data_IF_752158016154
#
_entry.id   IF_752158016154
#
_cell.length_a   1.000
_cell.length_b   1.000
_cell.length_c   1.000
_cell.angle_alpha   90.00
_cell.angle_beta   90.00
_cell.angle_gamma   90.00
#
_symmetry.space_group_name_H-M   'P 1'
#
loop_
_entity.id
_entity.type
_entity.pdbx_description
1 polymer ?
#
# COMPACT_ATOMS: atom_id res chain seq x y z
N UNK A 1 -55.83 -44.11 -2.97
CA UNK A 1 -55.12 -43.55 -1.90
C UNK A 1 -53.65 -42.64 -2.60
N UNK A 2 -53.57 -41.61 -2.51
CA UNK A 2 -52.21 -40.92 -3.49
C UNK A 2 -50.83 -41.22 -2.82
N UNK A 3 -49.69 -41.23 -2.54
CA UNK A 3 -48.73 -41.48 -2.60
C UNK A 3 -48.61 -40.33 -1.71
N UNK A 4 -47.12 -40.00 -1.01
CA UNK A 4 -46.88 -38.91 -0.45
C UNK A 4 -45.30 -39.53 0.32
N UNK A 5 -43.87 -40.23 -0.40
CA UNK A 5 -42.86 -40.41 0.05
C UNK A 5 -41.96 -39.19 0.50
N UNK A 6 -41.50 -39.02 1.69
CA UNK A 6 -40.80 -38.20 2.30
C UNK A 6 -39.53 -38.33 1.60
N UNK A 7 -38.44 -37.38 0.92
CA UNK A 7 -37.24 -37.36 0.23
C UNK A 7 -36.93 -36.53 1.49
N UNK A 8 -35.79 -37.61 2.02
CA UNK A 8 -34.80 -36.71 3.38
C UNK A 8 -33.70 -36.26 2.49
N UNK A 9 -33.72 -34.81 2.48
CA UNK A 9 -32.95 -34.12 1.69
C UNK A 9 -31.18 -34.04 2.58
N UNK A 10 -30.68 -34.45 2.58
CA UNK A 10 -29.05 -34.31 3.27
C UNK A 10 -29.03 -32.88 2.87
N UNK A 11 -29.29 -31.94 3.90
CA UNK A 11 -28.44 -30.87 3.54
C UNK A 11 -26.89 -30.92 4.16
N UNK A 12 -25.94 -30.91 2.62
CA UNK A 12 -24.46 -30.80 2.94
C UNK A 12 -24.62 -29.39 3.69
N UNK A 13 -23.93 -29.54 4.78
CA UNK A 13 -23.98 -28.16 5.30
C UNK A 13 -22.30 -28.02 4.62
N UNK A 14 -22.59 -26.83 3.94
CA UNK A 14 -20.95 -25.90 3.55
C UNK A 14 -20.41 -25.40 4.56
N UNK A 15 -19.43 -26.47 5.21
CA UNK A 15 -18.71 -25.84 6.37
C UNK A 15 -18.02 -25.31 5.44
N UNK A 16 -17.89 -23.89 5.61
CA UNK A 16 -17.06 -22.66 5.05
C UNK A 16 -15.81 -23.23 5.89
N UNK A 17 -14.80 -23.67 5.03
CA UNK A 17 -13.50 -23.55 5.64
C UNK A 17 -12.82 -22.10 6.44
N UNK A 18 -12.84 -22.16 7.64
CA UNK A 18 -12.36 -20.95 8.72
C UNK A 18 -11.02 -20.81 7.78
N UNK A 19 -10.92 -19.99 6.67
CA UNK A 19 -9.34 -19.82 6.48
C UNK A 19 -8.53 -19.36 7.57
N UNK A 20 -7.27 -20.05 7.79
CA UNK A 20 -6.45 -19.50 8.95
C UNK A 20 -6.20 -17.87 8.27
N UNK A 21 -6.57 -16.86 9.41
CA UNK A 21 -6.16 -15.77 9.06
C UNK A 21 -4.60 -14.88 8.70
N UNK A 22 -4.14 -16.32 8.60
CA UNK A 22 -2.33 -16.14 8.52
C UNK A 22 -1.33 -17.54 8.16
N UNK A 23 -2.47 -17.86 6.88
CA UNK A 23 -1.87 -18.97 6.21
C UNK A 23 -0.49 -18.01 4.95
N UNK A 24 -0.24 -19.50 4.90
CA UNK A 24 1.30 -18.46 3.42
C UNK A 24 0.49 -17.94 2.05
N UNK A 25 -0.92 -17.22 2.24
CA UNK A 25 -1.91 -17.11 1.16
C UNK A 25 -2.08 -15.59 1.22
N UNK A 26 -1.62 -15.04 2.80
CA UNK A 26 -1.59 -13.50 2.59
C UNK A 26 -0.84 -12.63 1.64
N UNK A 27 -1.96 -11.43 1.04
CA UNK A 27 -1.00 -10.69 -0.04
C UNK A 27 0.30 -10.24 0.83
N UNK A 28 1.25 -9.95 0.17
CA UNK A 28 2.23 -9.20 0.63
C UNK A 28 2.55 -7.35 -0.17
N UNK A 29 2.03 -7.94 -1.40
CA UNK A 29 1.73 -6.47 -2.30
C UNK A 29 2.92 -5.89 -2.77
N UNK A 30 3.92 -7.18 -2.77
CA UNK A 30 5.68 -6.86 -3.12
C UNK A 30 5.36 -7.24 -4.41
N UNK A 31 4.82 -7.36 -5.29
CA UNK A 31 5.32 -7.65 -6.85
C UNK A 31 4.71 -8.83 -7.24
N UNK A 32 5.03 -10.38 -6.03
CA UNK A 32 4.56 -11.24 -6.86
C UNK A 32 3.53 -11.90 -5.98
N UNK A 33 2.41 -11.40 -5.42
CA UNK A 33 1.61 -12.48 -4.45
C UNK A 33 0.81 -13.27 -5.68
N UNK A 34 0.18 -14.56 -5.01
CA UNK A 34 -0.67 -15.40 -5.20
C UNK A 34 -1.49 -14.79 -6.14
N UNK A 35 -2.74 -14.93 -7.06
CA UNK A 35 -3.87 -14.43 -7.07
C UNK A 35 -4.84 -14.77 -6.36
N UNK A 36 -4.91 -15.86 -5.80
CA UNK A 36 -5.90 -16.03 -4.79
C UNK A 36 -5.25 -15.00 -3.00
N UNK A 37 -4.54 -14.90 -3.03
CA UNK A 37 -3.79 -14.28 -2.18
C UNK A 37 -5.11 -13.52 -0.92
N UNK A 38 -4.90 -13.40 -0.15
CA UNK A 38 -6.04 -12.81 1.04
C UNK A 38 -5.59 -11.79 1.43
N UNK A 39 -5.84 -10.42 1.80
CA UNK A 39 -6.12 -9.25 1.92
C UNK A 39 -6.38 -9.25 3.82
N UNK A 40 -5.58 -8.72 4.49
CA UNK A 40 -6.39 -8.50 5.97
C UNK A 40 -7.28 -7.49 6.05
N UNK A 41 -7.98 -7.31 6.60
CA UNK A 41 -9.01 -6.25 7.56
C UNK A 41 -9.56 -6.70 8.60
N UNK A 42 -10.69 -5.81 9.38
CA UNK A 42 -11.55 -5.43 10.12
C UNK A 42 -12.88 -4.99 9.98
N UNK A 43 -14.06 -5.52 10.89
CA UNK A 43 -15.39 -4.94 11.02
C UNK A 43 -15.76 -3.90 11.82
N UNK A 44 -14.65 -2.96 12.39
CA UNK A 44 -14.73 -2.24 13.63
C UNK A 44 -14.89 -3.01 14.69
N UNK A 45 -15.12 -4.36 14.81
CA UNK A 45 -14.91 -5.26 16.03
C UNK A 45 -13.66 -5.32 16.74
N UNK A 46 -12.60 -4.61 16.26
CA UNK A 46 -11.27 -5.57 16.42
C UNK A 46 -10.37 -6.44 16.04
N UNK A 47 -11.26 -7.14 15.42
CA UNK A 47 -11.01 -8.49 14.79
C UNK A 47 -10.27 -8.65 13.38
N UNK A 48 -9.35 -8.89 13.23
CA UNK A 48 -8.63 -9.36 12.21
C UNK A 48 -8.85 -10.42 10.84
N UNK A 49 -9.36 -10.43 9.88
CA UNK A 49 -9.95 -11.35 9.47
C UNK A 49 -9.35 -11.41 7.85
N UNK A 50 -9.19 -12.77 7.17
CA UNK A 50 -8.97 -12.98 6.07
C UNK A 50 -10.11 -12.20 4.93
N UNK A 51 -9.80 -11.67 3.85
CA UNK A 51 -11.07 -11.25 2.94
C UNK A 51 -10.14 -11.47 1.47
N UNK A 52 -11.21 -11.74 0.63
CA UNK A 52 -10.51 -12.32 -0.67
C UNK A 52 -10.22 -10.70 -1.10
N UNK A 53 -8.99 -10.62 -1.82
CA UNK A 53 -8.18 -9.91 -2.69
C UNK A 53 -9.22 -9.24 -3.77
N UNK A 54 -9.88 -8.38 -4.04
CA UNK A 54 -10.45 -7.45 -5.26
C UNK A 54 -9.03 -7.59 -6.39
N UNK A 55 -9.35 -7.97 -6.96
CA UNK A 55 -8.70 -8.35 -8.60
C UNK A 55 -8.71 -6.67 -9.10
N UNK A 56 -7.62 -6.41 -9.59
CA UNK A 56 -7.72 -4.94 -10.92
C UNK A 56 -8.73 -4.81 -11.34
N UNK A 57 -9.23 -5.95 -12.28
CA UNK A 57 -10.91 -4.96 -12.86
C UNK A 57 -11.57 -4.79 -11.81
N UNK A 58 -11.62 -5.31 -11.16
CA UNK A 58 -12.87 -4.86 -9.83
C UNK A 58 -12.47 -3.64 -9.57
N UNK A 59 -11.07 -3.49 -8.81
CA UNK A 59 -10.85 -2.32 -8.15
C UNK A 59 -10.64 -0.70 -9.57
N UNK A 60 -10.79 -1.33 -10.88
CA UNK A 60 -11.09 -0.16 -11.73
C UNK A 60 -12.20 0.07 -11.94
N UNK A 61 -13.24 -1.08 -12.15
CA UNK A 61 -14.44 -0.52 -12.04
C UNK A 61 -15.43 0.13 -11.08
N UNK A 62 -14.66 -0.36 -9.92
CA UNK A 62 -15.15 0.43 -8.79
C UNK A 62 -14.43 2.14 -8.70
N UNK A 63 -13.65 2.59 -9.63
CA UNK A 63 -12.54 4.02 -9.79
C UNK A 63 -12.08 3.70 -8.48
N UNK A 64 -11.30 3.00 -8.16
CA UNK A 64 -10.81 2.84 -6.98
C UNK A 64 -8.75 2.75 -7.65
N UNK A 65 -8.12 3.81 -7.47
CA UNK A 65 -6.81 4.19 -7.89
C UNK A 65 -6.24 4.74 -6.64
N UNK A 66 -5.06 4.62 -6.23
CA UNK A 66 -4.39 5.08 -5.21
C UNK A 66 -2.87 4.43 -5.63
N UNK A 67 -2.52 4.54 -6.57
CA UNK A 67 -1.18 4.33 -7.20
C UNK A 67 -0.06 5.73 -6.47
N UNK A 68 0.96 4.92 -5.84
CA UNK A 68 1.86 6.18 -5.48
C UNK A 68 3.09 5.77 -6.64
N UNK A 69 3.31 4.72 -7.22
CA UNK A 69 4.06 5.21 -8.08
C UNK A 69 3.37 3.55 -9.08
N UNK A 70 3.66 3.76 -10.63
CA UNK A 70 3.51 2.86 -11.80
C UNK A 70 4.57 1.44 -11.00
N UNK A 71 3.67 0.19 -10.88
CA UNK A 71 4.40 -0.94 -10.46
C UNK A 71 5.49 -1.52 -11.29
N UNK A 72 5.36 -1.23 -12.83
CA UNK A 72 6.22 -1.60 -13.68
C UNK A 72 7.29 -0.94 -13.91
N UNK A 73 7.53 1.04 -13.71
CA UNK A 73 8.49 1.55 -13.43
C UNK A 73 9.07 1.38 -12.53
N UNK A 74 8.74 0.82 -10.94
CA UNK A 74 9.32 0.47 -9.93
C UNK A 74 9.96 -0.67 -10.57
N UNK A 75 9.61 -1.96 -10.52
CA UNK A 75 9.83 -3.15 -10.60
C UNK A 75 11.45 -2.62 -11.83
N UNK A 76 11.20 -1.94 -12.97
CA UNK A 76 12.61 -1.63 -13.19
C UNK A 76 13.58 -0.99 -12.69
N UNK A 77 12.71 0.24 -12.03
CA UNK A 77 13.95 0.88 -11.16
C UNK A 77 14.36 0.19 -10.19
N UNK A 78 14.00 -0.88 -9.63
CA UNK A 78 14.35 -1.13 -8.56
C UNK A 78 13.71 -2.80 -8.51
N UNK A 79 14.19 -3.92 -9.32
CA UNK A 79 13.36 -4.95 -9.40
C UNK A 79 13.44 -5.62 -7.85
N UNK A 80 13.88 -5.86 -6.92
CA UNK A 80 13.82 -6.25 -5.81
C UNK A 80 12.94 -5.28 -4.74
N UNK A 81 12.10 -6.32 -4.03
CA UNK A 81 11.32 -5.69 -2.80
C UNK A 81 12.15 -4.80 -1.73
N UNK A 82 13.31 -5.44 -1.56
CA UNK A 82 14.23 -5.01 -0.69
C UNK A 82 15.37 -3.81 -1.19
N UNK A 83 14.55 -2.76 -2.06
CA UNK A 83 15.65 -2.32 -2.80
C UNK A 83 16.62 -2.19 -3.61
N UNK A 84 17.34 -3.95 -3.78
CA UNK A 84 18.54 -3.95 -3.52
C UNK A 84 17.97 -4.23 -5.38
N UNK A 85 19.38 -4.95 -6.48
CA UNK A 85 19.50 -4.76 -7.90
C UNK A 85 19.01 -3.30 -8.86
N UNK A 86 18.81 -2.04 -8.23
CA UNK A 86 18.99 -1.01 -8.78
C UNK A 86 19.38 -0.57 -10.08
N UNK A 87 19.21 -0.08 -10.67
CA UNK A 87 20.41 0.44 -11.75
C UNK A 87 20.67 2.09 -11.05
N UNK A 88 21.87 2.71 -10.76
CA UNK A 88 21.95 3.77 -10.73
C UNK A 88 21.80 4.99 -12.11
N UNK A 89 22.27 4.73 -12.95
CA UNK A 89 21.38 5.01 -14.23
C UNK A 89 20.26 5.35 -14.65
N UNK A 90 19.65 3.96 -14.47
CA UNK A 90 17.68 4.30 -13.99
C UNK A 90 17.18 5.29 -13.83
N UNK A 91 18.02 5.01 -12.44
CA UNK A 91 17.38 6.10 -11.10
C UNK A 91 17.72 7.47 -11.73
N UNK A 92 18.96 7.70 -12.07
CA UNK A 92 19.17 9.28 -12.35
C UNK A 92 19.02 9.61 -13.81
N UNK A 93 18.20 8.49 -14.59
CA UNK A 93 17.33 9.12 -15.97
C UNK A 93 16.21 9.55 -15.37
N UNK A 94 15.54 8.93 -14.48
CA UNK A 94 14.17 8.91 -13.92
C UNK A 94 14.07 10.71 -13.31
N UNK A 95 15.67 10.34 -12.18
CA UNK A 95 15.10 11.51 -11.78
C UNK A 95 15.38 13.33 -12.63
N UNK A 96 15.89 12.68 -13.44
CA UNK A 96 16.21 14.19 -14.72
C UNK A 96 14.86 14.13 -15.40
N UNK A 97 14.53 13.46 -15.94
CA UNK A 97 13.28 13.61 -17.46
C UNK A 97 11.69 13.68 -16.44
N UNK A 98 11.91 13.18 -15.43
CA UNK A 98 10.47 12.88 -14.81
C UNK A 98 10.12 14.06 -14.30
N UNK A 99 8.93 15.02 -13.78
CA UNK A 99 8.05 15.62 -13.54
C UNK A 99 6.80 15.58 -12.43
N UNK A 100 7.25 14.10 -12.18
CA UNK A 100 5.98 13.65 -11.10
C UNK A 100 6.14 14.03 -9.74
N UNK A 101 5.62 14.22 -9.30
CA UNK A 101 5.60 14.44 -7.51
C UNK A 101 6.36 13.15 -6.65
N UNK A 102 6.21 11.66 -7.55
CA UNK A 102 7.15 11.07 -7.09
C UNK A 102 8.72 11.01 -7.56
N UNK A 103 9.00 11.30 -8.46
CA UNK A 103 10.05 12.06 -8.63
C UNK A 103 10.76 13.53 -8.05
N UNK A 104 10.04 14.30 -8.05
CA UNK A 104 10.41 15.58 -6.65
C UNK A 104 10.47 14.78 -5.30
N UNK A 105 9.76 14.19 -4.69
CA UNK A 105 10.06 13.23 -3.78
C UNK A 105 11.25 12.46 -3.41
N UNK A 106 11.57 12.07 -4.38
CA UNK A 106 12.79 11.23 -4.69
C UNK A 106 14.10 11.94 -4.85
N UNK A 107 13.99 13.03 -5.49
CA UNK A 107 14.83 13.89 -5.85
C UNK A 107 15.34 14.73 -3.85
N UNK A 108 14.06 14.96 -3.21
CA UNK A 108 14.14 14.75 -1.61
C UNK A 108 15.09 14.43 -1.21
N UNK A 109 15.01 13.20 -1.42
CA UNK A 109 15.52 12.08 -0.32
C UNK A 109 17.42 12.45 -0.86
N UNK A 110 17.89 12.80 -1.98
CA UNK A 110 19.35 13.36 -2.19
C UNK A 110 19.70 14.84 -1.75
N UNK A 111 19.53 15.05 -0.77
CA UNK A 111 19.62 16.82 -0.70
C UNK A 111 21.00 17.34 -0.80
N UNK A 112 22.42 16.48 -1.14
CA UNK A 112 23.40 16.98 -1.28
C UNK A 112 23.37 17.23 -3.09
N UNK A 113 22.62 16.87 -3.69
CA UNK A 113 22.31 16.81 -5.25
C UNK A 113 20.99 17.87 -5.37
N UNK A 114 20.24 17.82 -4.66
CA UNK A 114 19.02 18.90 -5.01
C UNK A 114 18.73 19.59 -3.79
N UNK A 115 17.74 20.67 -4.40
CA UNK A 115 17.08 21.49 -2.76
C UNK A 115 15.73 21.98 -3.28
N UNK A 116 14.75 22.41 -2.71
CA UNK A 116 13.75 22.66 -2.52
C UNK A 116 14.17 24.46 -3.43
N UNK A 117 13.22 24.74 -4.57
CA UNK A 117 13.26 25.82 -4.92
C UNK A 117 12.76 27.04 -4.19
N UNK A 118 13.68 28.56 -3.90
CA UNK A 118 13.40 29.20 -3.34
C UNK A 118 12.49 29.91 -4.02
N UNK A 119 11.77 29.70 -4.77
CA UNK A 119 10.73 30.13 -5.82
C UNK A 119 9.62 30.23 -5.81
N UNK A 120 9.46 28.45 -5.62
CA UNK A 120 8.83 27.69 -5.96
C UNK A 120 8.31 26.75 -5.16
N UNK A 121 7.42 26.81 -3.53
CA UNK A 121 7.31 25.78 -2.74
C UNK A 121 6.97 24.72 -3.33
N UNK A 122 7.55 23.13 -2.69
CA UNK A 122 7.46 21.93 -2.95
C UNK A 122 8.20 21.92 -4.26
N UNK A 123 8.81 22.59 -5.09
CA UNK A 123 9.28 22.22 -5.99
C UNK A 123 10.53 21.49 -5.66
N UNK A 124 11.17 20.65 -6.44
CA UNK A 124 12.60 20.08 -5.74
C UNK A 124 13.70 20.29 -7.42
N UNK A 125 14.80 20.77 -7.17
CA UNK A 125 15.63 20.96 -8.15
C UNK A 125 16.92 20.99 -7.96
N UNK A 126 17.58 20.71 -8.94
CA UNK A 126 19.30 20.61 -9.08
C UNK A 126 20.16 21.52 -8.32
N UNK A 127 21.13 21.20 -7.34
CA UNK A 127 21.41 22.20 -6.57
C UNK A 127 22.70 22.92 -8.08
N UNK A 128 22.70 24.45 -7.62
CA UNK A 128 23.50 24.96 -8.40
C UNK A 128 25.32 24.82 -8.55
N UNK A 129 25.90 23.76 -7.09
CA UNK A 129 27.08 22.98 -7.53
C UNK A 129 26.46 21.79 -6.70
N UNK A 130 27.65 20.53 -7.61
CA UNK A 130 27.45 19.31 -6.93
C UNK A 130 29.30 19.10 -7.00
N UNK A 131 29.52 18.41 -6.11
CA UNK A 131 31.14 18.36 -6.33
C UNK A 131 32.12 18.88 -7.20
N UNK A 132 31.55 20.23 -7.20
CA UNK A 132 32.50 20.95 -7.77
C UNK A 132 32.31 21.28 -9.16
N UNK A 133 31.28 20.62 -9.90
CA UNK A 133 30.64 21.06 -10.97
C UNK A 133 29.55 21.59 -10.95
N UNK A 134 29.68 23.20 -11.49
CA UNK A 134 28.45 23.86 -12.04
C UNK A 134 27.67 23.59 -12.98
N UNK A 135 26.60 23.39 -12.22
CA UNK A 135 25.25 22.67 -12.56
C UNK A 135 24.22 23.64 -13.54
N UNK A 136 24.47 24.70 -13.44
CA UNK A 136 24.13 25.77 -14.43
C UNK A 136 24.28 25.77 -15.54
N UNK A 137 25.60 25.60 -15.47
CA UNK A 137 26.19 25.35 -17.02
C UNK A 137 26.65 24.38 -17.61
N UNK A 138 26.71 23.37 -16.18
CA UNK A 138 27.19 21.77 -17.15
C UNK A 138 26.01 20.94 -16.18
N UNK A 139 24.47 21.01 -16.66
CA UNK A 139 23.77 20.01 -15.87
C UNK A 139 23.77 18.68 -16.08
N UNK A 140 24.26 18.12 -17.09
CA UNK A 140 24.62 16.50 -17.06
C UNK A 140 25.80 15.94 -16.44
N UNK A 141 27.36 16.81 -16.06
CA UNK A 141 27.83 16.59 -15.47
C UNK A 141 27.76 16.50 -14.00
N UNK A 142 26.41 17.65 -13.31
CA UNK A 142 26.10 16.95 -11.61
C UNK A 142 25.10 15.74 -12.09
N UNK A 143 24.53 15.47 -13.02
CA UNK A 143 23.75 13.85 -13.02
C UNK A 143 24.66 13.00 -13.25
N UNK A 144 26.15 13.29 -13.86
CA UNK A 144 26.45 12.16 -13.92
C UNK A 144 28.00 12.23 -12.58
N UNK A 145 27.66 13.34 -11.65
CA UNK A 145 28.51 13.19 -10.55
C UNK A 145 27.51 12.19 -9.57
N UNK A 146 26.01 12.08 -9.82
CA UNK A 146 24.89 11.95 -8.78
C UNK A 146 25.09 10.00 -9.15
N UNK A 147 25.00 9.66 -10.83
CA UNK A 147 25.49 8.49 -10.94
C UNK A 147 26.60 7.77 -10.58
N UNK A 148 27.51 8.48 -10.62
CA UNK A 148 28.96 8.48 -9.70
C UNK A 148 28.92 8.13 -8.47
N UNK A 149 28.28 8.50 -7.02
CA UNK A 149 27.74 8.61 -6.13
C UNK A 149 26.88 7.21 -5.62
N UNK A 150 26.19 7.15 -6.63
CA UNK A 150 25.39 5.94 -6.38
C UNK A 150 25.78 4.84 -6.77
N UNK A 151 27.00 4.79 -7.19
CA UNK A 151 28.09 3.61 -7.69
C UNK A 151 28.57 3.30 -6.37
N UNK A 152 28.91 4.26 -4.98
CA UNK A 152 29.88 4.19 -4.32
C UNK A 152 29.12 3.28 -3.19
N UNK A 153 29.69 2.69 -1.87
CA UNK A 153 28.89 1.93 -1.37
C UNK A 153 28.15 2.44 -0.26
N UNK A 154 28.21 3.76 -0.18
CA UNK A 154 26.95 4.80 0.88
C UNK A 154 25.99 5.36 -0.23
N UNK A 155 26.00 5.77 -1.44
CA UNK A 155 24.90 5.86 -2.39
C UNK A 155 24.62 4.65 -2.72
N UNK A 156 24.98 3.49 -3.10
CA UNK A 156 23.98 2.10 -3.11
C UNK A 156 23.47 1.94 -2.26
N UNK A 157 23.77 2.03 -1.12
CA UNK A 157 23.14 1.61 0.15
C UNK A 157 21.55 2.57 0.45
N UNK A 158 21.87 3.95 0.61
CA UNK A 158 21.12 5.21 0.20
C UNK A 158 19.88 4.85 -0.81
N UNK A 159 20.02 4.52 -2.33
CA UNK A 159 19.55 4.07 -3.02
C UNK A 159 18.41 2.80 -2.69
N UNK A 160 19.37 1.61 -2.41
CA UNK A 160 18.63 0.80 -1.92
C UNK A 160 17.59 0.90 -0.98
N UNK A 161 17.78 1.61 0.26
CA UNK A 161 16.79 2.45 0.93
C UNK A 161 15.79 2.80 0.41
N UNK A 162 15.48 3.99 -0.57
CA UNK A 162 15.16 4.62 -1.28
C UNK A 162 14.02 3.72 -2.38
N UNK A 163 14.71 2.85 -2.82
CA UNK A 163 13.61 1.57 -3.09
C UNK A 163 13.14 0.78 -2.42
N UNK A 164 13.66 0.54 -1.29
CA UNK A 164 12.89 -0.42 0.18
C UNK A 164 11.50 0.63 -0.13
N UNK A 165 11.58 2.01 0.11
CA UNK A 165 10.52 2.53 0.54
C UNK A 165 9.34 2.52 -0.18
N UNK A 166 10.07 2.80 -1.64
CA UNK A 166 9.02 2.89 -2.99
C UNK A 166 8.25 1.70 -2.68
N UNK A 167 9.06 0.85 -3.11
CA UNK A 167 8.00 -0.61 -2.68
C UNK A 167 7.12 -1.22 -1.29
N UNK A 168 7.67 -0.30 0.01
CA UNK A 168 6.62 -0.03 0.85
C UNK A 168 5.40 0.71 0.62
N UNK A 169 5.73 1.62 -0.05
CA UNK A 169 4.44 2.97 -0.18
C UNK A 169 3.41 2.23 -1.44
N UNK A 170 4.14 1.12 -2.02
CA UNK A 170 3.26 0.57 -3.14
C UNK A 170 2.25 -0.25 -2.30
N UNK A 171 2.78 -1.36 -1.60
CA UNK A 171 2.68 -2.53 -0.53
C UNK A 171 1.61 -1.39 0.35
N UNK A 172 1.53 -0.63 0.47
CA UNK A 172 0.75 0.37 1.68
C UNK A 172 -0.75 0.99 1.11
N UNK A 173 -0.11 1.58 -0.51
CA UNK A 173 -1.18 1.40 -1.40
C UNK A 173 -1.96 0.85 -1.83
N UNK A 174 -1.61 -0.47 -2.22
CA UNK A 174 -2.23 -1.77 -2.54
C UNK A 174 -3.17 -1.75 -0.99
N UNK A 175 -2.70 -2.21 -0.08
CA UNK A 175 -3.41 -2.35 1.23
C UNK A 175 -4.79 -1.34 1.20
N UNK A 176 -4.40 -0.28 0.45
CA UNK A 176 -5.46 0.53 1.00
C UNK A 176 -6.49 0.74 0.08
N UNK A 177 -6.46 0.50 -1.05
CA UNK A 177 -7.21 0.29 -2.30
C UNK A 177 -8.24 -1.29 -1.62
N UNK A 178 -7.63 -2.40 -0.96
CA UNK A 178 -7.98 -3.22 -1.03
C UNK A 178 -9.69 -3.30 0.49
N UNK A 179 -8.54 -1.79 1.83
CA UNK A 179 -9.45 -1.26 2.03
C UNK A 179 -10.64 -0.56 1.62
N UNK A 180 -10.64 0.33 0.64
CA UNK A 180 -11.60 0.51 -0.38
C UNK A 180 -12.98 -0.03 -0.76
N UNK A 181 -12.42 -1.09 -1.50
CA UNK A 181 -12.70 -2.25 -2.08
C UNK A 181 -14.17 -2.68 -1.35
N UNK A 182 -13.60 -3.12 -0.20
CA UNK A 182 -14.06 -3.52 1.12
C UNK A 182 -15.49 -2.82 1.76
N UNK A 183 -15.34 -1.60 1.93
CA UNK A 183 -15.56 -0.22 1.96
C UNK A 183 -17.46 0.04 0.82
N UNK A 184 -16.77 -0.27 -0.13
CA UNK A 184 -17.79 -0.10 -0.96
C UNK A 184 -18.48 -1.23 -1.20
N UNK A 185 -18.08 -2.65 -1.31
CA UNK A 185 -19.00 -3.74 -1.07
C UNK A 185 -19.55 -3.44 0.06
N UNK A 186 -19.58 -2.93 1.54
CA UNK A 186 -20.28 -3.15 2.17
C UNK A 186 -21.77 -2.00 2.26
N UNK A 187 -20.95 -0.54 1.63
CA UNK A 187 -22.27 0.00 0.91
C UNK A 187 -22.99 -0.26 0.06
N UNK A 188 -22.59 -1.17 -1.08
CA UNK A 188 -23.91 -1.86 -1.45
C UNK A 188 -24.52 -2.87 -0.90
N UNK A 189 -24.49 -3.46 0.18
CA UNK A 189 -25.26 -3.96 1.09
C UNK A 189 -26.10 -3.44 1.95
N UNK A 190 -25.87 -2.49 2.07
CA UNK A 190 -26.16 -1.45 3.08
C UNK A 190 -27.68 -0.36 1.85
N UNK A 191 -27.57 -0.79 0.69
CA UNK A 191 -28.21 -0.29 -0.70
C UNK A 191 -27.83 1.73 -0.72
N UNK A 192 -26.68 2.06 -0.17
CA UNK A 192 -25.82 3.02 -0.26
C UNK A 192 -25.18 3.39 -1.48
N UNK A 193 -25.01 2.74 -2.52
CA UNK A 193 -24.16 3.02 -3.44
C UNK A 193 -24.56 2.24 -4.61
N UNK A 194 -24.73 2.92 -5.39
CA UNK A 194 -25.72 2.62 -6.89
C UNK A 194 -24.24 2.22 -7.61
N UNK A 195 -23.00 2.77 -7.90
CA UNK A 195 -21.81 2.57 -8.34
C UNK A 195 -21.21 1.21 -8.18
N UNK A 196 -21.30 0.70 -6.88
CA UNK A 196 -21.17 -0.58 -6.51
C UNK A 196 -21.70 -2.14 -6.79
N UNK A 197 -23.47 -1.52 -7.30
CA UNK A 197 -23.78 -2.51 -7.71
C UNK A 197 -23.90 -2.55 -9.43
N UNK A 198 -23.16 -1.51 -9.77
CA UNK A 198 -22.61 -1.74 -11.47
C UNK A 198 -21.21 -3.27 -11.71
N UNK A 199 -20.54 -2.66 -10.26
CA UNK A 199 -19.17 -3.66 -10.36
C UNK A 199 -19.57 -5.06 -9.40
N UNK A 200 -20.46 -4.97 -9.19
CA UNK A 200 -21.09 -6.20 -8.53
C UNK A 200 -20.68 -7.53 -9.45
N UNK A 201 -20.39 -7.40 -10.52
CA UNK A 201 -19.77 -8.89 -11.39
C UNK A 201 -19.18 -9.25 -11.96
N UNK A 202 -18.11 -8.04 -12.01
CA UNK A 202 -16.39 -8.48 -11.78
C UNK A 202 -15.88 -8.15 -10.49
N UNK A 203 -16.23 -7.72 -9.40
CA UNK A 203 -16.22 -7.35 -7.71
C UNK A 203 -17.43 -9.15 -7.34
N UNK A 204 -17.79 -9.89 -7.68
CA UNK A 204 -18.40 -10.62 -7.41
C UNK A 204 -17.91 -11.77 -6.08
N UNK A 205 -16.18 -12.45 -5.94
CA UNK A 205 -15.72 -12.50 -5.34
C UNK A 205 -15.59 -11.83 -3.92
N UNK A 206 -15.12 -10.69 -3.93
CA UNK A 206 -14.78 -10.21 -3.35
C UNK A 206 -15.75 -9.70 -2.50
N UNK A 207 -17.23 -9.52 -3.25
CA UNK A 207 -18.31 -9.04 -2.10
C UNK A 207 -19.09 -9.84 -1.65
N UNK A 208 -18.79 -11.58 -1.91
CA UNK A 208 -19.51 -12.51 -1.35
C UNK A 208 -18.93 -12.70 -0.24
N UNK A 209 -17.18 -12.94 0.29
CA UNK A 209 -16.25 -12.85 1.22
C UNK A 209 -17.08 -11.63 2.23
N UNK A 210 -17.52 -9.96 1.74
CA UNK A 210 -18.24 -9.18 2.51
C UNK A 210 -19.24 -9.63 3.35
N UNK A 211 -20.16 -10.03 2.15
CA UNK A 211 -21.83 -10.40 2.82
C UNK A 211 -21.71 -11.60 3.69
N UNK A 212 -20.95 -12.97 3.46
CA UNK A 212 -20.92 -13.74 4.11
C UNK A 212 -20.42 -13.21 5.80
N UNK A 213 -19.31 -12.71 5.72
CA UNK A 213 -19.01 -12.09 7.00
C UNK A 213 -19.85 -11.30 7.73
N UNK A 214 -20.39 -9.96 6.71
CA UNK A 214 -21.69 -9.36 7.33
C UNK A 214 -22.98 -10.03 7.59
N UNK A 215 -23.48 -11.42 7.18
CA UNK A 215 -24.75 -11.68 7.93
C UNK A 215 -24.41 -12.80 9.06
N UNK A 216 -23.56 -12.29 9.66
CA UNK A 216 -22.98 -12.61 11.01
C UNK A 216 -22.89 -11.26 12.03
N UNK A 217 -22.71 -10.06 11.65
CA UNK A 217 -22.59 -8.78 12.50
C UNK A 217 -23.58 -7.76 11.55
N UNK A 218 -23.58 -6.85 12.68
CA UNK A 218 -24.33 -5.60 12.23
C UNK A 218 -23.71 -3.93 11.97
N UNK A 219 -22.12 -4.86 11.98
CA UNK A 219 -21.15 -3.50 12.55
C UNK A 219 -20.63 -2.79 10.95
N UNK A 220 -20.34 -1.80 11.07
CA UNK A 220 -19.99 -0.68 9.88
C UNK A 220 -18.61 -1.19 9.47
N UNK A 221 -18.32 -1.66 8.19
CA UNK A 221 -17.19 -2.05 7.53
C UNK A 221 -16.03 -1.03 7.97
N UNK A 222 -14.61 -1.43 8.73
CA UNK A 222 -13.94 -0.70 9.05
C UNK A 222 -12.80 -0.79 7.97
N UNK A 223 -12.23 0.29 7.82
CA UNK A 223 -11.21 0.23 6.79
C UNK A 223 -10.12 0.01 6.32
N UNK A 224 -9.51 -0.37 8.00
CA UNK A 224 -8.18 -0.83 7.29
C UNK A 224 -7.48 -2.08 8.15
N UNK A 225 -6.46 -2.86 7.67
CA UNK A 225 -5.17 -3.37 8.24
C UNK A 225 -4.57 -2.64 8.82
N UNK A 226 -3.63 -2.53 9.63
CA UNK A 226 -2.80 -1.49 10.24
C UNK A 226 -1.67 -1.42 9.44
N UNK A 227 -1.90 -1.01 8.51
CA UNK A 227 -0.77 -1.19 7.37
C UNK A 227 -0.14 -2.25 7.42
N UNK A 228 1.76 -2.21 6.42
CA UNK A 228 2.75 -3.16 6.65
C UNK A 228 3.25 -3.22 8.10
N UNK A 229 3.36 -2.89 8.90
CA UNK A 229 3.25 -2.71 10.37
C UNK A 229 3.05 -3.76 10.82
N UNK A 230 3.75 -5.07 10.97
CA UNK A 230 3.90 -6.49 11.88
C UNK A 230 2.26 -6.90 11.86
N UNK A 231 1.78 -7.63 10.57
CA UNK A 231 0.66 -8.38 10.48
C UNK A 231 1.22 -9.89 11.35
N UNK A 232 1.13 -9.56 12.82
CA UNK A 232 1.12 -10.33 13.77
C UNK A 232 -0.83 -10.64 14.03
N UNK A 233 -1.13 -11.42 13.39
CA UNK A 233 -2.28 -12.42 14.00
C UNK A 233 -2.28 -12.21 15.56
N UNK A 234 -3.36 -12.13 16.38
CA UNK A 234 -3.19 -12.14 17.60
C UNK A 234 -3.73 -13.49 18.19
N UNK A 235 -2.79 -13.48 19.42
CA UNK A 235 -3.43 -14.46 20.34
C UNK A 235 -3.92 -14.34 21.30
N UNK A 236 -5.50 -14.13 21.13
CA UNK A 236 -6.70 -13.47 22.34
C UNK A 236 -6.34 -15.17 23.05
N UNK A 237 -5.38 -14.88 24.45
CA UNK A 237 -5.96 -15.79 25.65
C UNK A 237 -4.76 -16.54 26.17
N UNK A 238 -4.23 -15.46 27.39
CA UNK A 238 -3.61 -16.14 28.76
C UNK A 238 -3.12 -14.70 28.74
N UNK A 239 -3.25 -14.58 30.04
CA UNK A 239 -2.46 -13.70 31.23
C UNK A 239 -1.20 -12.57 31.03
N UNK A 240 -1.57 -11.26 30.78
CA UNK A 240 -0.75 -10.25 31.47
C UNK A 240 -1.29 -9.16 31.82
N UNK A 241 -1.85 -8.84 32.93
CA UNK A 241 -2.45 -7.61 33.10
C UNK A 241 -1.49 -6.09 32.60
N UNK A 242 -1.72 -5.33 33.07
CA UNK A 242 -1.27 -3.67 33.12
C UNK A 242 -1.75 -3.08 31.37
N UNK A 243 -2.77 -2.78 31.01
CA UNK A 243 -2.98 -1.44 30.52
C UNK A 243 -3.10 -0.52 32.28
N UNK A 244 -2.32 0.23 32.22
CA UNK A 244 -2.42 1.68 33.17
C UNK A 244 -0.96 1.75 33.23
N UNK A 245 -0.19 2.82 33.31
CA UNK A 245 0.20 4.07 34.20
C UNK A 245 0.73 4.87 33.11
N UNK A 246 0.63 6.35 32.93
CA UNK A 246 1.37 7.65 32.45
C UNK A 246 2.36 7.59 33.38
N UNK A 247 3.10 8.75 32.85
CA UNK A 247 4.79 9.80 33.56
C UNK A 247 5.63 8.45 33.25
N UNK A 248 6.77 8.47 32.83
CA UNK A 248 8.14 8.42 33.03
C UNK A 248 9.32 8.87 31.73
N UNK A 249 10.29 9.58 31.57
CA UNK A 249 11.16 9.91 30.81
C UNK A 249 12.52 9.46 30.19
N UNK A 250 13.14 9.22 29.23
CA UNK A 250 14.18 8.49 28.68
C UNK A 250 14.52 7.22 28.65
N UNK A 251 15.22 6.38 27.87
CA UNK A 251 16.10 7.23 26.77
C UNK A 251 16.14 6.08 26.16
N UNK A 252 16.11 7.00 24.41
CA UNK A 252 17.12 6.45 22.93
C UNK A 252 17.82 4.93 22.95
N UNK A 253 17.71 4.38 21.61
CA UNK A 253 18.58 5.16 20.61
C UNK A 253 17.52 4.49 19.05
N UNK A 254 17.79 5.42 17.92
CA UNK A 254 18.21 5.39 16.74
C UNK A 254 16.79 4.75 15.67
N UNK A 255 16.50 5.57 15.18
CA UNK A 255 15.96 5.94 13.86
C UNK A 255 15.20 6.61 13.84
N UNK A 256 15.39 8.35 13.79
CA UNK A 256 15.28 9.62 13.08
C UNK A 256 15.43 9.58 11.55
N UNK A 257 14.73 10.21 11.02
CA UNK A 257 14.72 10.95 9.89
C UNK A 257 14.43 10.45 8.43
N UNK A 258 13.34 10.31 8.17
CA UNK A 258 12.35 10.64 7.13
C UNK A 258 10.95 10.70 6.92
N UNK A 259 10.24 11.41 8.06
CA UNK A 259 9.30 11.71 7.86
C UNK A 259 9.30 12.31 6.56
N UNK A 260 8.71 12.02 5.44
CA UNK A 260 7.86 12.53 4.23
C UNK A 260 6.23 12.41 4.17
N UNK A 261 5.80 13.90 4.83
CA UNK A 261 4.93 14.85 4.72
C UNK A 261 3.73 13.93 3.14
N UNK A 262 3.54 13.00 3.71
CA UNK A 262 2.21 13.04 1.84
C UNK A 262 0.98 13.64 2.83
N UNK A 263 0.96 14.86 2.84
CA UNK A 263 -0.46 15.83 3.22
C UNK A 263 -0.90 16.15 1.50
N UNK A 264 -2.33 16.24 1.67
CA UNK A 264 -2.84 17.03 0.62
C UNK A 264 -2.91 16.79 -0.81
N UNK A 265 -3.80 15.27 -0.74
CA UNK A 265 -4.38 15.57 -2.38
C UNK A 265 -5.35 14.38 -1.87
N UNK A 266 -7.09 15.04 -0.87
CA UNK A 266 -7.90 14.28 -0.51
C UNK A 266 -9.04 15.63 -0.65
N UNK A 267 -8.96 16.67 -1.08
CA UNK A 267 -10.27 17.49 -1.37
C UNK A 267 -10.49 18.56 -2.26
N UNK A 268 -10.69 17.27 -3.79
CA UNK A 268 -11.48 17.67 -4.97
C UNK A 268 -11.93 16.73 -5.79
N UNK A 269 -13.13 15.92 -5.14
CA UNK A 269 -13.85 15.20 -6.16
C UNK A 269 -15.15 15.07 -4.74
N UNK A 270 -15.97 15.88 -4.47
CA UNK A 270 -17.22 15.50 -4.21
C UNK A 270 -17.63 16.91 -4.05
N UNK A 271 -18.03 17.72 -5.62
CA UNK A 271 -18.47 18.61 -6.09
C UNK A 271 -18.79 18.62 -7.56
N UNK A 272 -19.70 17.83 -8.32
CA UNK A 272 -20.42 17.79 -9.33
C UNK A 272 -21.48 16.74 -9.43
#
# INVERSE_FOLDING_TARGET
>A
MKSTALLFVCGAALVGAAVDPCGSDVCQFKGKDAANCSAIGQLGDGVLRAYTACSQDCLDDLNIKREAIDPDLLATLFPNPDGTGGSASGLVNYLRFDGSSVAMSLRAGFPTFFMEDPDVAGKVILRETVGGVDCTTNESGCYSQLTTYLKTTQGSTEMAQVGQTLWNNVALSKELEQGLCRIRGCQYYDGDDADAAAATSTCADAFSAVADIRAGTTKACSAFALGPAAQACGGGGSTSPDAAQEDGAGAHAACSAAALALAAVAAAVLTL
#
